data_IF_695724157527
#
_entry.id   IF_695724157527
#
_cell.length_a   1.000
_cell.length_b   1.000
_cell.length_c   1.000
_cell.angle_alpha   90.00
_cell.angle_beta   90.00
_cell.angle_gamma   90.00
#
_symmetry.space_group_name_H-M   'P 1'
#
loop_
_entity.id
_entity.type
_entity.pdbx_description
1 polymer ?
#
# COMPACT_ATOMS: atom_id res chain seq x y z
N UNK A 1 -46.58 12.70 16.36
CA UNK A 1 -48.16 13.54 15.98
C UNK A 1 -47.68 14.78 17.35
N UNK A 2 -47.15 15.49 16.70
CA UNK A 2 -47.17 16.87 17.23
C UNK A 2 -48.46 17.41 17.18
N UNK A 3 -48.70 17.72 18.46
CA UNK A 3 -49.86 19.22 17.99
C UNK A 3 -49.44 20.06 19.10
N UNK A 4 -49.00 21.19 19.09
CA UNK A 4 -49.58 22.77 19.43
C UNK A 4 -49.32 23.65 18.34
N UNK A 5 -50.68 24.70 18.73
CA UNK A 5 -50.54 25.99 17.18
C UNK A 5 -50.38 26.72 17.57
N UNK A 6 -49.86 27.58 16.86
CA UNK A 6 -50.59 29.08 16.24
C UNK A 6 -50.52 30.05 17.36
N UNK A 7 -49.09 31.17 17.57
CA UNK A 7 -50.03 32.85 17.66
C UNK A 7 -49.17 33.59 16.64
N UNK A 8 -49.61 34.62 16.02
CA UNK A 8 -48.87 35.64 15.21
C UNK A 8 -49.35 36.85 15.77
N UNK A 9 -47.71 37.27 15.59
CA UNK A 9 -47.58 38.94 15.67
C UNK A 9 -46.29 39.33 15.51
N UNK A 10 -46.16 39.98 13.92
CA UNK A 10 -46.36 40.88 13.45
C UNK A 10 -45.88 42.42 14.05
N UNK A 11 -44.41 42.72 13.09
CA UNK A 11 -44.44 44.13 12.88
C UNK A 11 -43.44 44.24 14.19
N UNK A 12 -41.91 44.60 13.77
CA UNK A 12 -41.28 46.26 14.27
C UNK A 12 -40.06 45.67 14.16
N UNK A 13 -39.40 45.97 12.26
CA UNK A 13 -38.30 46.78 12.46
C UNK A 13 -37.91 47.96 12.85
N UNK A 14 -36.55 48.53 13.21
CA UNK A 14 -35.68 48.94 12.49
C UNK A 14 -34.52 48.71 12.87
N UNK A 15 -33.37 48.73 11.76
CA UNK A 15 -32.27 49.24 11.11
C UNK A 15 -30.63 49.46 11.78
N UNK A 16 -29.93 49.41 11.08
CA UNK A 16 -28.49 49.48 11.25
C UNK A 16 -27.63 48.23 11.99
N UNK A 17 -26.84 47.52 11.46
CA UNK A 17 -25.26 48.13 11.24
C UNK A 17 -24.50 46.95 10.18
N UNK A 18 -23.77 47.69 9.19
CA UNK A 18 -23.03 47.14 8.58
C UNK A 18 -21.40 46.32 9.34
N UNK A 19 -21.54 45.13 9.29
CA UNK A 19 -20.32 44.63 9.48
C UNK A 19 -20.15 43.48 8.05
N UNK A 20 -20.33 43.53 7.17
CA UNK A 20 -20.16 42.52 6.24
C UNK A 20 -18.47 42.48 6.50
N UNK A 21 -18.04 41.14 7.05
CA UNK A 21 -16.74 40.18 7.47
C UNK A 21 -17.37 39.54 5.85
N UNK A 22 -16.00 39.45 5.01
CA UNK A 22 -15.88 38.64 4.14
C UNK A 22 -15.49 37.38 4.38
N UNK A 23 -16.38 36.83 4.75
CA UNK A 23 -15.29 35.04 5.55
C UNK A 23 -15.38 34.75 3.26
N UNK A 24 -13.77 35.28 3.45
CA UNK A 24 -13.22 34.88 2.00
C UNK A 24 -13.17 33.19 2.05
N UNK A 25 -14.23 32.64 1.82
CA UNK A 25 -14.01 30.95 1.01
C UNK A 25 -12.55 30.52 0.81
N UNK A 26 -11.84 30.04 1.44
CA UNK A 26 -10.31 29.87 1.07
C UNK A 26 -10.66 28.83 0.36
N UNK A 27 -10.30 29.16 -1.06
CA UNK A 27 -10.68 27.38 -2.08
C UNK A 27 -9.43 26.63 -1.66
N UNK A 28 -9.59 25.30 -1.96
CA UNK A 28 -8.56 23.96 -1.65
C UNK A 28 -7.58 24.79 -2.26
N UNK A 29 -6.40 24.66 -1.71
CA UNK A 29 -4.79 24.92 -2.46
C UNK A 29 -4.70 24.35 -2.95
N UNK A 30 -4.99 23.82 -4.33
CA UNK A 30 -4.06 23.25 -5.41
C UNK A 30 -2.80 22.69 -4.75
N UNK A 31 -2.54 21.94 -3.94
CA UNK A 31 -0.74 21.47 -3.69
C UNK A 31 -0.32 20.61 -5.01
N UNK A 32 0.38 21.68 -4.94
CA UNK A 32 1.23 21.28 -6.68
C UNK A 32 2.48 19.86 -6.37
N UNK A 33 1.85 18.87 -5.55
CA UNK A 33 1.97 17.42 -5.55
C UNK A 33 2.59 16.55 -6.03
N UNK A 34 4.03 17.08 -6.62
CA UNK A 34 5.13 16.73 -6.98
C UNK A 34 5.44 14.85 -7.24
N UNK A 35 4.53 14.67 -8.61
CA UNK A 35 4.20 13.41 -8.63
C UNK A 35 4.95 12.19 -7.85
N UNK A 36 4.24 11.30 -6.99
CA UNK A 36 5.13 10.23 -5.75
C UNK A 36 5.65 9.23 -6.95
N UNK A 37 7.36 9.41 -6.84
CA UNK A 37 7.92 8.63 -6.94
C UNK A 37 7.99 7.21 -6.77
N UNK A 38 7.74 5.94 -7.56
CA UNK A 38 7.82 4.87 -7.26
C UNK A 38 9.19 4.49 -7.21
N UNK A 39 9.77 4.21 -5.55
CA UNK A 39 11.09 3.65 -5.40
C UNK A 39 11.11 1.88 -5.20
N UNK A 40 10.31 1.47 -5.90
CA UNK A 40 9.83 -0.24 -5.95
C UNK A 40 9.56 -0.96 -7.52
N UNK A 41 10.60 -1.79 -7.20
CA UNK A 41 9.96 -2.90 -8.75
C UNK A 41 8.15 -3.91 -7.90
N UNK A 42 7.55 -3.81 -9.06
CA UNK A 42 6.83 -4.86 -8.78
C UNK A 42 7.09 -6.21 -8.85
N UNK A 43 6.64 -7.48 -8.07
CA UNK A 43 6.85 -8.65 -7.76
C UNK A 43 5.16 -9.16 -7.87
N UNK A 44 4.91 -10.40 -7.73
CA UNK A 44 3.89 -10.87 -7.57
C UNK A 44 4.37 -12.12 -6.71
N UNK A 45 3.49 -12.87 -5.74
CA UNK A 45 3.98 -14.20 -5.05
C UNK A 45 3.65 -15.35 -5.91
N UNK A 46 4.22 -16.18 -6.49
CA UNK A 46 3.65 -17.03 -7.47
C UNK A 46 3.28 -18.36 -6.15
N UNK A 47 4.29 -18.46 -5.05
CA UNK A 47 4.11 -19.86 -4.23
C UNK A 47 5.26 -19.95 -3.22
N UNK A 48 5.01 -20.44 -3.22
CA UNK A 48 6.10 -21.27 -1.95
C UNK A 48 7.03 -22.33 -3.15
N UNK A 49 8.50 -22.42 -2.40
CA UNK A 49 9.33 -23.64 -3.24
C UNK A 49 8.42 -25.13 -2.73
N UNK A 50 8.91 -25.91 -3.48
CA UNK A 50 8.32 -26.86 -3.85
C UNK A 50 8.61 -28.33 -4.59
N UNK A 51 8.39 -29.20 -3.81
CA UNK A 51 8.79 -30.61 -5.33
C UNK A 51 7.30 -30.96 -5.23
N UNK A 52 7.76 -32.29 -6.28
CA UNK A 52 6.34 -33.25 -6.64
C UNK A 52 5.79 -33.44 -5.84
N UNK A 53 5.66 -33.76 -3.75
CA UNK A 53 4.97 -34.14 -2.93
C UNK A 53 5.15 -32.97 -2.04
N UNK A 54 6.35 -32.58 -1.57
CA UNK A 54 6.24 -31.78 -0.43
C UNK A 54 6.49 -30.05 -1.19
N UNK A 55 5.66 -29.61 -0.54
CA UNK A 55 5.54 -27.54 -0.04
C UNK A 55 6.51 -27.30 1.20
N UNK A 56 7.16 -26.21 0.64
CA UNK A 56 8.49 -25.38 2.03
C UNK A 56 8.04 -24.39 2.32
N UNK A 57 7.19 -24.12 2.86
CA UNK A 57 6.41 -22.49 3.44
C UNK A 57 7.69 -21.61 3.57
N UNK A 58 8.62 -21.96 4.40
CA UNK A 58 10.06 -20.94 4.52
C UNK A 58 10.77 -20.25 3.38
N UNK A 59 10.23 -20.66 2.33
CA UNK A 59 11.10 -20.25 1.33
C UNK A 59 9.60 -20.31 0.09
N UNK A 60 9.56 -18.33 -0.01
CA UNK A 60 8.69 -18.13 -1.49
C UNK A 60 9.45 -17.55 -2.72
N UNK A 61 8.46 -18.01 -3.59
CA UNK A 61 9.10 -17.79 -5.13
C UNK A 61 8.26 -16.52 -5.34
N UNK A 62 9.27 -15.43 -6.42
CA UNK A 62 8.39 -14.35 -6.81
C UNK A 62 8.58 -14.03 -8.21
N UNK A 63 7.91 -14.07 -8.94
CA UNK A 63 8.31 -13.29 -10.02
C UNK A 63 8.18 -11.43 -10.17
N UNK A 64 9.24 -10.95 -10.57
CA UNK A 64 9.63 -9.17 -10.88
C UNK A 64 9.48 -8.97 -12.28
N UNK A 65 8.55 -8.41 -12.26
CA UNK A 65 8.14 -7.01 -13.47
C UNK A 65 9.49 -6.82 -13.99
N UNK A 66 9.12 -7.03 -15.18
CA UNK A 66 10.48 -6.73 -15.98
C UNK A 66 11.94 -7.91 -16.42
N UNK A 67 11.97 -8.79 -15.33
CA UNK A 67 13.00 -9.49 -15.20
C UNK A 67 12.46 -11.01 -15.63
N UNK A 68 13.31 -11.28 -17.15
CA UNK A 68 12.88 -12.41 -17.47
C UNK A 68 14.30 -12.98 -17.36
N UNK A 69 15.39 -12.71 -16.86
CA UNK A 69 16.59 -13.44 -17.09
C UNK A 69 17.28 -13.96 -15.75
N UNK A 70 18.25 -15.42 -15.38
CA UNK A 70 18.75 -15.54 -14.11
C UNK A 70 19.84 -14.35 -13.83
N UNK A 71 20.52 -13.96 -14.76
CA UNK A 71 21.61 -12.92 -14.31
C UNK A 71 20.65 -11.20 -14.20
N UNK A 72 19.77 -10.87 -14.46
CA UNK A 72 18.66 -9.99 -14.75
C UNK A 72 18.38 -9.82 -12.90
N UNK A 73 17.59 -11.43 -12.28
CA UNK A 73 17.70 -11.43 -10.99
C UNK A 73 18.84 -11.45 -10.28
N UNK A 74 19.95 -11.06 -10.33
CA UNK A 74 21.45 -11.13 -9.58
C UNK A 74 21.12 -9.61 -8.83
N UNK A 75 20.81 -8.90 -9.67
CA UNK A 75 20.88 -7.34 -9.25
C UNK A 75 20.04 -6.96 -8.12
N UNK A 76 18.79 -7.70 -7.94
CA UNK A 76 17.83 -8.05 -6.63
C UNK A 76 18.14 -8.79 -5.51
N UNK A 77 19.64 -9.32 -5.72
CA UNK A 77 19.86 -10.41 -4.61
C UNK A 77 19.86 -9.15 -3.63
N UNK A 78 19.90 -10.06 -1.90
CA UNK A 78 19.69 -8.94 -1.02
C UNK A 78 18.95 -7.96 -0.58
N UNK A 79 17.76 -7.36 -1.68
CA UNK A 79 17.23 -6.48 -1.46
C UNK A 79 16.35 -6.49 -0.99
N UNK A 80 15.39 -6.06 -0.05
CA UNK A 80 14.28 -5.84 0.65
C UNK A 80 13.27 -5.97 0.13
N UNK A 81 11.88 -6.18 0.71
CA UNK A 81 10.78 -7.03 0.15
C UNK A 81 9.69 -6.91 1.10
N UNK A 82 8.99 -6.11 0.65
CA UNK A 82 7.13 -5.83 1.69
C UNK A 82 6.28 -6.26 0.65
N UNK A 83 5.77 -7.52 1.49
CA UNK A 83 4.07 -7.87 1.03
C UNK A 83 3.13 -6.98 1.97
N UNK A 84 2.33 -6.35 1.90
CA UNK A 84 1.90 -5.59 2.06
C UNK A 84 0.25 -5.79 2.43
N UNK A 85 -0.12 -6.24 2.96
CA UNK A 85 -1.86 -6.39 3.23
C UNK A 85 -2.87 -5.78 4.28
N UNK A 86 -4.15 -5.89 3.92
CA UNK A 86 -5.44 -5.02 4.41
C UNK A 86 -6.11 -5.92 5.85
N UNK A 87 -5.73 -5.65 6.70
CA UNK A 87 -6.68 -6.09 7.82
C UNK A 87 -7.61 -5.21 8.62
N UNK A 88 -8.91 -6.46 9.34
CA UNK A 88 -10.05 -5.33 9.75
C UNK A 88 -9.69 -4.32 10.23
N UNK A 89 -9.14 -4.99 11.76
CA UNK A 89 -9.04 -3.60 12.81
C UNK A 89 -7.77 -3.00 12.41
N UNK A 90 -7.54 -1.82 12.77
CA UNK A 90 -6.31 -1.18 12.77
C UNK A 90 -5.09 -1.33 13.91
N UNK A 91 -4.36 -0.99 13.28
CA UNK A 91 -3.28 -0.74 14.49
C UNK A 91 -1.89 -0.06 13.87
N UNK A 92 -1.95 0.52 14.99
CA UNK A 92 -0.63 2.08 15.02
C UNK A 92 -1.32 2.86 13.98
N UNK A 93 -2.32 3.22 14.25
CA UNK A 93 -3.35 4.22 13.42
C UNK A 93 -3.92 4.02 11.43
N UNK A 94 -3.87 2.45 11.85
CA UNK A 94 -3.39 2.24 10.17
C UNK A 94 -3.91 0.70 9.65
N UNK A 95 -5.26 0.81 9.08
CA UNK A 95 -5.37 -0.98 8.17
C UNK A 95 -4.52 -1.67 7.77
N UNK A 96 -3.42 -1.34 7.26
CA UNK A 96 -2.30 -1.80 6.56
C UNK A 96 -1.19 -2.51 7.59
N UNK A 97 -0.66 -3.94 7.30
CA UNK A 97 0.35 -4.49 7.73
C UNK A 97 1.33 -5.32 6.70
N UNK A 98 2.41 -5.07 7.22
CA UNK A 98 3.66 -5.80 6.61
C UNK A 98 4.54 -6.26 6.82
N UNK A 99 4.67 -7.66 6.02
CA UNK A 99 5.32 -8.74 6.15
C UNK A 99 6.75 -8.38 5.32
N UNK A 100 7.74 -8.22 5.87
CA UNK A 100 9.14 -7.73 5.27
C UNK A 100 10.10 -9.27 5.70
N UNK A 101 10.54 -9.16 3.92
CA UNK A 101 11.23 -10.01 3.62
C UNK A 101 12.90 -9.45 2.98
N UNK A 102 13.84 -10.16 2.52
CA UNK A 102 15.08 -10.66 1.68
C UNK A 102 14.88 -10.88 0.17
N UNK A 103 15.23 -10.46 -0.97
CA UNK A 103 15.67 -11.49 -1.86
C UNK A 103 16.65 -12.61 -1.41
N UNK A 104 16.87 -13.84 -1.62
CA UNK A 104 17.82 -14.39 -1.42
C UNK A 104 18.80 -14.98 -2.39
N UNK A 105 18.03 -15.95 -3.46
CA UNK A 105 18.90 -16.21 -4.48
C UNK A 105 18.36 -16.65 -5.87
N UNK A 106 18.61 -16.28 -7.27
CA UNK A 106 17.37 -16.71 -8.25
C UNK A 106 16.98 -17.81 -8.19
N UNK A 107 16.07 -18.28 -8.49
CA UNK A 107 15.40 -19.54 -9.11
C UNK A 107 15.06 -19.52 -10.33
N UNK A 108 15.60 -21.06 -11.18
CA UNK A 108 15.30 -21.16 -12.59
C UNK A 108 16.10 -20.37 -13.59
N UNK A 109 15.71 -20.10 -14.22
CA UNK A 109 16.29 -19.40 -15.84
C UNK A 109 15.42 -17.84 -15.77
N UNK A 110 13.86 -18.46 -15.63
CA UNK A 110 12.84 -16.81 -16.33
C UNK A 110 13.03 -15.86 -15.20
N UNK A 111 14.06 -15.65 -14.11
CA UNK A 111 13.82 -14.43 -13.76
C UNK A 111 13.49 -14.05 -12.16
N UNK A 112 13.16 -15.56 -12.00
CA UNK A 112 12.24 -15.93 -10.16
C UNK A 112 12.91 -15.65 -9.76
N UNK A 113 12.74 -14.93 -8.13
CA UNK A 113 13.79 -15.36 -7.30
C UNK A 113 13.05 -15.98 -6.28
N UNK A 114 14.07 -16.53 -5.41
CA UNK A 114 13.55 -17.16 -3.64
C UNK A 114 13.71 -15.55 -2.45
N UNK A 115 12.32 -16.05 -1.76
CA UNK A 115 12.61 -15.50 -0.90
C UNK A 115 12.37 -15.52 0.35
N UNK A 116 13.34 -15.05 1.17
CA UNK A 116 12.62 -15.14 2.86
C UNK A 116 12.12 -14.12 3.49
N UNK A 117 10.92 -14.37 3.57
CA UNK A 117 10.27 -13.62 5.25
C UNK A 117 10.36 -13.49 6.51
N UNK A 118 10.03 -12.45 7.13
CA UNK A 118 11.02 -12.67 8.99
C UNK A 118 9.80 -13.52 9.39
N UNK A 119 8.01 -13.82 9.31
CA UNK A 119 7.33 -14.89 9.09
C UNK A 119 7.09 -15.27 7.84
N UNK A 120 6.92 -16.50 7.77
CA UNK A 120 6.15 -17.27 6.80
C UNK A 120 4.62 -16.61 6.22
N UNK A 121 4.80 -16.43 4.80
CA UNK A 121 3.93 -15.61 4.38
C UNK A 121 2.32 -16.78 4.43
N UNK A 122 1.45 -16.02 4.77
CA UNK A 122 -0.02 -17.00 3.96
C UNK A 122 -0.04 -17.50 2.78
N UNK A 123 -0.88 -18.82 2.50
CA UNK A 123 -1.12 -18.73 1.48
C UNK A 123 -1.85 -17.75 0.94
N UNK A 124 -2.89 -17.11 1.23
CA UNK A 124 -3.32 -16.24 0.92
C UNK A 124 -2.88 -15.19 -0.26
N UNK A 125 -1.42 -15.20 0.34
CA UNK A 125 -0.11 -14.44 -0.47
C UNK A 125 0.21 -14.85 -2.05
N UNK A 126 -0.26 -15.88 -2.12
CA UNK A 126 -0.15 -16.88 -3.55
C UNK A 126 -1.03 -15.40 -4.61
N UNK A 127 -0.16 -14.98 -5.86
CA UNK A 127 -1.07 -14.28 -6.81
C UNK A 127 -0.92 -12.90 -5.97
N UNK A 128 -0.54 -12.38 -4.76
CA UNK A 128 -0.82 -11.25 -4.75
C UNK A 128 0.20 -10.33 -5.10
N UNK A 129 0.68 -8.83 -5.19
CA UNK A 129 1.63 -8.17 -5.19
C UNK A 129 2.38 -7.92 -3.86
N UNK A 130 3.51 -7.91 -4.39
CA UNK A 130 4.78 -7.95 -3.39
C UNK A 130 5.73 -6.42 -4.39
N UNK A 131 6.16 -5.48 -3.37
CA UNK A 131 7.27 -4.17 -3.30
C UNK A 131 8.78 -4.55 -3.15
N UNK A 132 9.58 -4.85 -4.44
CA UNK A 132 10.75 -5.35 -4.19
C UNK A 132 11.44 -4.01 -4.03
N UNK A 133 11.79 -3.41 -2.76
CA UNK A 133 12.96 -2.15 -2.72
C UNK A 133 13.83 -2.37 -3.32
N UNK A 134 14.60 -1.00 -3.97
CA UNK A 134 15.99 -1.00 -4.57
C UNK A 134 16.87 -1.23 -3.34
N UNK A 135 16.46 -0.84 -2.73
CA UNK A 135 17.64 -0.83 -1.24
C UNK A 135 17.66 -2.47 -0.65
N UNK A 136 19.11 -2.73 0.22
CA UNK A 136 20.20 -1.46 0.07
C UNK A 136 20.69 -1.84 -1.29
N UNK A 137 21.35 -0.45 -1.01
CA UNK A 137 21.96 -0.17 -2.98
C UNK A 137 23.57 -1.42 -3.08
N UNK A 138 23.66 -1.84 -4.13
CA UNK A 138 25.04 -2.60 -4.37
C UNK A 138 25.07 -2.03 -6.06
N UNK A 139 24.91 -0.80 -6.50
CA UNK A 139 25.19 -0.44 -7.62
C UNK A 139 26.51 0.48 -7.19
#
# INVERSE_FOLDING_TARGET
RPKDSQTVASRYLPTFCFSFYPYFAMAPQKTTASQPVRLYVKGTVLGYKRGFTNTYHHTALLSLDGVNDKEGSKFYLGKKIAYIYKAQKAVAGSKFRVVWGKVMRPHGTNGVVRAKFATNLPSTSIGSSVRVMLYPSNV
#
